data_IF_052062491674
#
_entry.id   IF_052062491674
#
_cell.length_a   1.000
_cell.length_b   1.000
_cell.length_c   1.000
_cell.angle_alpha   90.00
_cell.angle_beta   90.00
_cell.angle_gamma   90.00
#
_symmetry.space_group_name_H-M   'P 1'
#
loop_
_entity.id
_entity.type
_entity.pdbx_description
1 polymer ?
#
# COMPACT_ATOMS: atom_id res chain seq x y z
N UNK A 1 -29.17 3.59 -16.35
CA UNK A 1 -29.38 2.32 -17.22
C UNK A 1 -27.44 2.15 -17.19
N UNK A 2 -27.21 0.52 -16.65
CA UNK A 2 -25.71 0.41 -16.85
C UNK A 2 -25.65 -0.11 -18.00
N UNK A 3 -24.13 0.14 -18.35
CA UNK A 3 -23.50 -0.22 -19.93
C UNK A 3 -22.95 -1.78 -19.87
N UNK A 4 -23.76 -2.79 -20.14
CA UNK A 4 -23.50 -4.00 -20.23
C UNK A 4 -23.77 -4.64 -21.32
N UNK A 5 -22.29 -6.01 -21.66
CA UNK A 5 -22.69 -6.50 -22.66
C UNK A 5 -23.01 -7.99 -22.26
N UNK A 6 -23.86 -8.42 -23.44
CA UNK A 6 -24.06 -10.30 -22.93
C UNK A 6 -23.08 -10.38 -24.14
N UNK A 7 -22.49 -11.60 -22.75
CA UNK A 7 -21.88 -12.73 -23.68
C UNK A 7 -22.68 -13.93 -23.82
N UNK A 8 -22.49 -14.43 -24.93
CA UNK A 8 -22.85 -15.82 -25.17
C UNK A 8 -22.26 -16.61 -24.44
N UNK A 9 -20.44 -16.72 -24.01
CA UNK A 9 -19.96 -17.40 -23.50
C UNK A 9 -20.39 -16.94 -21.77
N UNK A 10 -20.17 -17.93 -20.56
CA UNK A 10 -20.48 -18.05 -19.14
C UNK A 10 -19.51 -17.08 -18.59
N UNK A 11 -18.61 -16.44 -19.31
CA UNK A 11 -17.37 -15.66 -18.78
C UNK A 11 -17.81 -14.31 -19.27
N UNK A 12 -17.62 -13.04 -18.83
CA UNK A 12 -17.38 -11.72 -19.12
C UNK A 12 -16.52 -11.29 -18.16
N UNK A 13 -16.09 -10.03 -18.96
CA UNK A 13 -15.02 -8.91 -17.84
C UNK A 13 -15.57 -7.44 -18.16
N UNK A 14 -15.40 -6.59 -16.96
CA UNK A 14 -14.89 -5.39 -17.50
C UNK A 14 -13.79 -4.61 -17.07
N UNK A 15 -13.47 -3.44 -17.41
CA UNK A 15 -11.70 -3.02 -17.09
C UNK A 15 -12.06 -1.46 -17.11
N UNK A 16 -11.53 -0.70 -15.75
CA UNK A 16 -11.35 0.65 -15.65
C UNK A 16 -10.76 1.44 -16.28
N UNK A 17 -10.52 1.73 -17.63
CA UNK A 17 -9.67 2.87 -18.05
C UNK A 17 -9.46 3.96 -17.57
N UNK A 18 -8.63 4.30 -17.22
CA UNK A 18 -8.29 5.78 -16.27
C UNK A 18 -6.89 6.19 -16.73
N UNK A 19 -7.18 7.53 -17.42
CA UNK A 19 -6.35 8.38 -18.45
C UNK A 19 -6.12 9.47 -17.90
N UNK A 20 -4.78 10.05 -17.66
CA UNK A 20 -4.93 11.56 -17.61
C UNK A 20 -4.45 12.24 -18.67
N UNK A 21 -4.90 13.06 -18.98
CA UNK A 21 -4.55 14.44 -19.49
C UNK A 21 -4.52 16.05 -19.41
N UNK A 22 -3.45 16.24 -19.20
CA UNK A 22 -3.38 17.39 -18.11
C UNK A 22 -4.09 17.22 -17.11
N UNK A 23 -4.68 18.52 -16.60
CA UNK A 23 -5.83 18.46 -15.44
C UNK A 23 -6.88 17.49 -15.38
N UNK A 24 -7.62 17.39 -16.94
CA UNK A 24 -8.49 16.61 -17.11
C UNK A 24 -8.23 14.81 -16.99
N UNK A 25 -9.13 14.10 -15.85
CA UNK A 25 -9.48 12.86 -15.97
C UNK A 25 -9.67 12.20 -16.71
N UNK A 26 -9.50 11.00 -17.60
CA UNK A 26 -11.26 10.52 -18.62
C UNK A 26 -10.67 9.38 -17.81
N UNK A 27 -12.57 8.50 -16.89
CA UNK A 27 -12.85 7.57 -16.58
C UNK A 27 -13.28 6.91 -17.35
N UNK A 28 -13.16 5.86 -18.19
CA UNK A 28 -14.01 5.40 -18.88
C UNK A 28 -14.36 3.25 -18.50
N UNK A 29 -15.59 2.69 -18.66
CA UNK A 29 -15.55 1.35 -18.26
C UNK A 29 -15.67 0.42 -19.75
N UNK A 30 -14.93 -0.28 -19.90
CA UNK A 30 -15.07 -1.06 -21.36
C UNK A 30 -15.62 -2.42 -20.87
N UNK A 31 -16.58 -3.38 -21.33
CA UNK A 31 -16.60 -4.31 -21.36
C UNK A 31 -16.52 -5.60 -22.46
N UNK A 32 -16.42 -6.41 -22.21
CA UNK A 32 -16.27 -7.38 -23.31
C UNK A 32 -16.39 -9.34 -22.79
N UNK A 33 -16.60 -9.70 -23.69
CA UNK A 33 -16.69 -11.23 -23.30
C UNK A 33 -15.01 -11.66 -22.90
N UNK A 34 -15.63 -13.22 -22.04
CA UNK A 34 -14.16 -14.19 -22.11
C UNK A 34 -13.45 -13.46 -20.67
N UNK A 35 -12.04 -13.67 -20.36
CA UNK A 35 -11.32 -13.60 -19.04
C UNK A 35 -10.57 -11.98 -19.60
N UNK A 36 -10.08 -11.53 -18.07
CA UNK A 36 -9.29 -10.70 -17.95
C UNK A 36 -8.14 -10.63 -19.35
N UNK A 37 -7.91 -9.73 -20.16
CA UNK A 37 -6.88 -9.77 -21.05
C UNK A 37 -5.54 -9.32 -20.81
N UNK A 38 -4.47 -10.32 -20.58
CA UNK A 38 -3.10 -9.29 -20.44
C UNK A 38 -2.18 -8.54 -21.14
N UNK A 39 -2.66 -9.22 -22.79
CA UNK A 39 -2.01 -8.15 -23.55
C UNK A 39 -2.58 -7.20 -23.85
N UNK A 40 -2.06 -6.69 -25.23
CA UNK A 40 -2.42 -5.45 -25.66
C UNK A 40 -3.94 -5.44 -26.31
N UNK A 41 -5.01 -4.52 -25.61
CA UNK A 41 -6.21 -4.32 -26.00
C UNK A 41 -6.42 -3.14 -27.06
N UNK A 42 -7.09 -3.45 -28.42
CA UNK A 42 -7.09 -2.17 -29.42
C UNK A 42 -8.41 -1.99 -29.33
N UNK A 43 -9.07 -0.62 -28.93
CA UNK A 43 -10.37 0.20 -28.75
C UNK A 43 -11.02 0.54 -29.70
N UNK A 44 -10.17 1.00 -30.26
CA UNK A 44 -10.16 1.62 -32.23
C UNK A 44 -11.57 1.59 -32.45
N UNK A 45 -12.38 0.46 -32.50
CA UNK A 45 -13.45 0.81 -33.11
C UNK A 45 -15.14 0.57 -31.91
N UNK A 46 -14.33 1.11 -30.45
CA UNK A 46 -15.31 1.73 -29.79
C UNK A 46 -15.50 3.33 -29.20
N UNK A 47 -14.29 3.71 -29.46
CA UNK A 47 -14.44 5.18 -29.21
C UNK A 47 -14.62 6.42 -30.48
N UNK A 48 -16.25 6.33 -30.31
CA UNK A 48 -16.43 7.64 -31.34
C UNK A 48 -16.33 9.05 -30.82
N UNK A 49 -15.43 9.67 -31.45
CA UNK A 49 -15.04 11.13 -30.31
C UNK A 49 -15.03 12.16 -31.53
N UNK A 50 -16.04 13.22 -30.92
CA UNK A 50 -15.98 14.56 -31.58
C UNK A 50 -14.50 15.19 -32.15
N UNK A 51 -14.25 15.82 -33.04
CA UNK A 51 -13.03 15.78 -33.28
C UNK A 51 -11.60 16.42 -32.93
N UNK A 52 -11.82 16.51 -31.63
CA UNK A 52 -10.51 17.19 -30.16
C UNK A 52 -9.63 15.73 -29.86
N UNK A 53 -10.30 14.90 -29.82
CA UNK A 53 -9.80 13.84 -28.77
C UNK A 53 -8.73 12.40 -29.96
N UNK A 54 -8.17 12.85 -30.95
CA UNK A 54 -7.74 12.19 -31.67
C UNK A 54 -5.89 11.57 -31.02
N UNK A 55 -5.48 12.40 -30.34
CA UNK A 55 -4.37 12.20 -29.31
C UNK A 55 -4.58 10.97 -28.02
N UNK A 56 -6.17 10.94 -27.41
CA UNK A 56 -6.63 10.20 -26.71
C UNK A 56 -7.05 8.96 -27.44
N UNK A 57 -7.31 8.82 -28.90
CA UNK A 57 -7.74 7.48 -29.33
C UNK A 57 -6.58 6.98 -29.71
N UNK A 58 -5.43 7.50 -30.08
CA UNK A 58 -3.89 6.87 -30.20
C UNK A 58 -3.34 6.06 -29.27
N UNK A 59 -3.59 6.21 -27.79
CA UNK A 59 -3.42 6.03 -26.66
C UNK A 59 -4.31 4.82 -26.46
N UNK A 60 -5.42 4.88 -26.83
CA UNK A 60 -6.64 3.90 -26.41
C UNK A 60 -6.78 2.82 -27.57
N UNK A 61 -5.96 2.95 -28.69
CA UNK A 61 -5.86 1.94 -29.58
C UNK A 61 -4.58 0.91 -29.02
N UNK A 62 -3.94 1.19 -28.44
CA UNK A 62 -2.87 0.35 -27.64
C UNK A 62 -2.73 -0.09 -25.90
N UNK A 63 -4.11 -0.43 -25.53
CA UNK A 63 -4.26 -0.02 -24.25
C UNK A 63 -3.57 -1.28 -23.53
N UNK A 64 -2.50 -0.92 -22.48
CA UNK A 64 -1.81 -2.11 -22.21
C UNK A 64 -2.58 -2.65 -21.01
N UNK A 65 -3.17 -3.94 -21.00
CA UNK A 65 -4.05 -4.18 -20.45
C UNK A 65 -3.35 -5.11 -19.00
N UNK A 66 -2.11 -5.08 -18.93
CA UNK A 66 -1.67 -5.44 -18.30
C UNK A 66 -1.28 -4.39 -16.94
N UNK A 67 -1.63 -2.99 -17.06
CA UNK A 67 -1.88 -1.76 -16.21
C UNK A 67 -3.56 -1.12 -15.80
N UNK A 68 -4.43 -1.88 -16.66
CA UNK A 68 -5.73 -1.79 -16.22
C UNK A 68 -6.52 -2.62 -15.01
N UNK A 69 -7.02 -2.11 -14.79
CA UNK A 69 -7.74 -2.92 -13.31
C UNK A 69 -9.18 -3.55 -14.04
N UNK A 70 -8.88 -4.80 -14.14
CA UNK A 70 -9.94 -5.47 -14.63
C UNK A 70 -10.34 -6.56 -13.83
N UNK A 71 -12.06 -6.75 -13.89
CA UNK A 71 -12.39 -7.60 -12.71
C UNK A 71 -13.43 -8.79 -14.01
N UNK A 72 -13.36 -10.07 -13.65
CA UNK A 72 -14.27 -11.08 -14.55
C UNK A 72 -14.83 -11.57 -13.96
N UNK A 73 -16.35 -12.15 -14.24
CA UNK A 73 -17.39 -12.33 -13.67
C UNK A 73 -17.99 -13.33 -14.54
N UNK A 74 -18.48 -14.62 -13.62
CA UNK A 74 -18.99 -15.95 -14.06
C UNK A 74 -20.80 -16.39 -14.05
N UNK A 75 -21.04 -17.27 -14.95
CA UNK A 75 -22.38 -17.41 -14.95
C UNK A 75 -23.43 -16.75 -14.95
N UNK A 76 -22.98 -15.48 -15.47
CA UNK A 76 -24.07 -14.95 -15.54
C UNK A 76 -23.40 -13.89 -17.21
N UNK A 77 -25.01 -13.76 -18.20
CA UNK A 77 -24.25 -13.31 -19.65
C UNK A 77 -23.73 -11.43 -19.27
N UNK A 78 -24.85 -11.07 -17.98
CA UNK A 78 -24.62 -9.59 -17.87
C UNK A 78 -24.30 -9.07 -16.76
N UNK A 79 -22.96 -10.33 -15.97
CA UNK A 79 -22.81 -9.61 -14.58
C UNK A 79 -21.50 -8.64 -14.56
N UNK A 80 -21.04 -8.28 -15.94
CA UNK A 80 -19.61 -7.00 -16.27
C UNK A 80 -20.30 -5.84 -16.22
N UNK A 81 -20.64 -5.43 -14.87
CA UNK A 81 -21.49 -3.99 -14.51
C UNK A 81 -20.90 -3.12 -13.65
N UNK A 82 -20.54 -2.20 -13.90
CA UNK A 82 -19.97 -0.96 -13.19
C UNK A 82 -20.60 -1.31 -11.61
N UNK A 83 -21.18 -1.36 -10.95
CA UNK A 83 -21.70 -1.72 -9.66
C UNK A 83 -21.35 -3.44 -8.76
N UNK A 84 -20.92 -4.08 -10.53
CA UNK A 84 -20.09 -5.56 -10.65
C UNK A 84 -18.65 -4.59 -9.41
N UNK A 85 -17.99 -4.19 -10.86
CA UNK A 85 -16.42 -3.70 -11.11
C UNK A 85 -16.56 -3.11 -9.53
N UNK A 86 -17.20 -2.21 -9.05
CA UNK A 86 -16.87 -1.31 -7.93
C UNK A 86 -17.35 -1.78 -6.27
N UNK A 87 -17.50 -2.98 -6.58
CA UNK A 87 -17.56 -3.88 -5.28
C UNK A 87 -16.29 -4.87 -5.33
N UNK A 88 -15.92 -5.50 -6.26
CA UNK A 88 -14.47 -6.28 -6.18
C UNK A 88 -13.77 -5.85 -5.59
N UNK A 89 -12.99 -6.84 -5.15
CA UNK A 89 -11.98 -6.56 -3.68
C UNK A 89 -10.71 -6.64 -4.95
N UNK A 90 -10.53 -5.05 -5.08
CA UNK A 90 -9.33 -4.51 -5.32
C UNK A 90 -8.44 -4.25 -4.13
N UNK A 91 -6.89 -4.63 -4.33
CA UNK A 91 -6.33 -4.26 -3.17
C UNK A 91 -5.11 -3.01 -3.36
N UNK A 92 -4.45 -2.61 -2.33
CA UNK A 92 -3.37 -2.21 -2.77
C UNK A 92 -2.38 -2.82 -3.37
N UNK A 93 -1.56 -2.52 -4.17
CA UNK A 93 -0.08 -3.05 -4.44
C UNK A 93 0.37 -2.79 -4.06
N UNK A 94 2.21 -2.80 -3.60
CA UNK A 94 3.61 -2.31 -3.25
C UNK A 94 4.52 -3.05 -2.66
N UNK A 95 5.56 -2.96 -3.23
CA UNK A 95 6.84 -3.91 -3.20
C UNK A 95 7.43 -3.45 -2.34
N UNK A 96 8.44 -3.65 -1.40
CA UNK A 96 9.22 -3.21 -0.27
C UNK A 96 10.24 -2.03 -0.62
N UNK A 97 10.55 -2.74 -1.50
CA UNK A 97 11.71 -1.71 -2.08
C UNK A 97 11.31 -0.41 -2.77
N UNK A 98 9.65 -0.07 -3.07
CA UNK A 98 9.04 0.24 -3.75
C UNK A 98 8.46 1.92 -2.98
N UNK A 99 8.31 3.11 -3.30
CA UNK A 99 8.10 4.12 -2.21
C UNK A 99 6.55 4.31 -2.41
N UNK A 100 5.85 4.49 -3.66
CA UNK A 100 4.37 4.24 -4.00
C UNK A 100 3.81 3.31 -4.10
N UNK A 101 2.91 2.98 -3.91
CA UNK A 101 1.54 2.03 -4.07
C UNK A 101 1.14 2.05 -4.95
N UNK A 102 0.45 1.37 -5.97
CA UNK A 102 -0.86 1.31 -6.78
C UNK A 102 -2.14 0.53 -6.84
N UNK A 103 -2.42 1.00 -7.13
CA UNK A 103 -4.31 0.04 -7.41
C UNK A 103 -3.67 -1.21 -8.04
N UNK A 104 -4.37 -2.13 -7.23
CA UNK A 104 -4.16 -4.02 -7.91
C UNK A 104 -5.15 -3.68 -8.82
N UNK A 105 -4.33 -4.95 -10.19
CA UNK A 105 -4.90 -4.85 -11.71
C UNK A 105 -5.76 -5.74 -11.78
N UNK A 106 -5.55 -6.88 -10.68
CA UNK A 106 -6.64 -7.79 -10.47
C UNK A 106 -7.96 -7.84 -9.16
N UNK A 107 -8.74 -8.30 -9.64
CA UNK A 107 -9.68 -9.07 -8.16
C UNK A 107 -8.90 -9.63 -7.46
N UNK A 108 -8.86 -9.79 -6.13
CA UNK A 108 -8.01 -10.68 -5.15
C UNK A 108 -9.28 -11.61 -4.78
N UNK A 109 -8.91 -13.45 -4.61
CA UNK A 109 -9.72 -14.23 -4.23
C UNK A 109 -10.21 -14.36 -2.93
N UNK A 110 -9.58 -13.61 -1.95
CA UNK A 110 -9.39 -13.56 -0.44
C UNK A 110 -9.67 -12.55 -0.12
N UNK A 111 -8.53 -12.26 0.55
CA UNK A 111 -8.17 -11.09 1.08
C UNK A 111 -6.97 -9.64 0.52
N UNK A 112 -7.05 -8.25 1.31
CA UNK A 112 -5.78 -7.73 1.15
C UNK A 112 -4.86 -7.86 2.08
N UNK A 113 -3.55 -7.86 2.12
CA UNK A 113 -2.97 -7.71 3.26
C UNK A 113 -1.90 -6.17 3.43
N UNK A 114 -1.23 -6.55 4.25
CA UNK A 114 -0.21 -5.05 4.52
C UNK A 114 1.03 -5.82 5.40
N UNK A 115 1.68 -5.29 5.17
CA UNK A 115 2.84 -5.88 6.68
C UNK A 115 4.69 -5.08 5.94
N UNK A 116 5.50 -5.41 7.21
CA UNK A 116 6.81 -5.06 6.86
C UNK A 116 7.51 -6.21 6.45
N UNK A 117 8.22 -6.43 5.43
CA UNK A 117 9.05 -7.02 4.48
C UNK A 117 10.19 -7.19 5.77
N UNK A 118 10.70 -8.28 5.73
CA UNK A 118 11.67 -8.97 6.94
C UNK A 118 13.03 -8.57 6.79
N UNK A 119 13.36 -8.53 5.47
CA UNK A 119 14.63 -8.10 5.08
C UNK A 119 14.77 -6.49 4.23
N UNK A 120 14.20 -6.32 3.62
CA UNK A 120 14.13 -4.57 2.84
C UNK A 120 13.92 -3.90 3.66
N UNK A 121 12.83 -3.96 4.80
CA UNK A 121 12.16 -3.50 6.14
C UNK A 121 11.64 -2.96 5.94
N UNK A 122 10.83 -2.53 4.48
CA UNK A 122 9.58 -1.73 3.85
C UNK A 122 8.51 -2.27 3.97
N UNK A 123 7.42 -1.24 3.92
CA UNK A 123 5.87 -1.98 3.75
C UNK A 123 5.42 -3.01 2.24
N UNK A 124 5.01 -3.78 2.44
CA UNK A 124 4.53 -4.57 1.21
C UNK A 124 2.65 -4.87 1.58
N UNK A 125 2.30 -4.40 0.64
CA UNK A 125 1.05 -4.80 0.38
C UNK A 125 0.47 -5.17 -1.06
N UNK A 126 -0.44 -6.22 -0.81
CA UNK A 126 -1.15 -7.28 -2.41
C UNK A 126 -2.61 -7.84 -1.83
N UNK A 127 -2.50 -9.01 -2.62
CA UNK A 127 -3.40 -9.71 -3.03
C UNK A 127 -2.83 -11.06 -1.54
N UNK A 128 -4.68 -11.75 -0.81
CA UNK A 128 -4.22 -12.86 -0.39
C UNK A 128 -3.65 -12.95 1.20
N UNK A 129 -3.92 -13.35 2.07
CA UNK A 129 -3.46 -13.29 3.49
C UNK A 129 -2.34 -13.86 4.00
N UNK A 130 -2.22 -12.98 5.42
CA UNK A 130 -0.78 -12.45 6.14
C UNK A 130 -0.18 -14.41 6.18
N UNK A 131 -1.06 -15.09 6.79
CA UNK A 131 -0.52 -16.23 7.29
C UNK A 131 0.19 -17.07 5.32
N UNK A 132 -0.02 -16.69 4.16
CA UNK A 132 0.91 -17.32 2.86
C UNK A 132 2.04 -16.74 3.20
N UNK A 133 2.36 -15.33 3.64
CA UNK A 133 3.66 -15.03 3.41
C UNK A 133 4.67 -14.72 4.37
N UNK A 134 5.41 -15.87 4.57
CA UNK A 134 6.13 -15.60 5.92
C UNK A 134 7.28 -14.47 6.14
N UNK A 135 7.61 -14.11 4.89
CA UNK A 135 8.72 -12.77 4.65
C UNK A 135 8.14 -12.10 5.14
N UNK A 136 6.64 -11.62 5.57
CA UNK A 136 6.25 -10.32 6.35
C UNK A 136 6.20 -10.47 7.80
N UNK A 137 6.30 -9.41 8.44
CA UNK A 137 6.16 -9.26 10.11
C UNK A 137 5.43 -8.05 10.33
N UNK A 138 4.22 -8.19 11.23
CA UNK A 138 3.18 -7.47 11.88
C UNK A 138 2.16 -7.14 10.43
N UNK A 139 1.63 -7.86 9.96
CA UNK A 139 0.89 -8.49 8.69
C UNK A 139 -0.33 -8.17 9.42
N UNK A 140 -1.59 -7.49 8.97
CA UNK A 140 -2.83 -7.08 9.30
C UNK A 140 -3.77 -7.63 7.54
N UNK A 141 -4.82 -8.35 7.71
CA UNK A 141 -5.61 -8.71 6.65
C UNK A 141 -7.06 -7.72 6.97
N UNK A 142 -7.61 -7.09 5.80
CA UNK A 142 -9.01 -6.89 5.35
C UNK A 142 -9.89 -7.35 4.50
N UNK A 143 -10.94 -6.75 3.90
CA UNK A 143 -11.52 -7.65 2.98
C UNK A 143 -12.47 -6.72 2.27
N UNK A 144 -11.98 -5.36 2.45
CA UNK A 144 -13.24 -4.66 1.51
C UNK A 144 -12.03 -3.83 0.29
N UNK A 145 -12.34 -2.96 -0.18
CA UNK A 145 -11.68 -2.46 -1.74
C UNK A 145 -10.42 -1.72 -1.17
N UNK A 146 -9.29 -1.69 -1.17
CA UNK A 146 -8.19 -0.91 -0.76
C UNK A 146 -7.97 -0.60 0.56
N UNK A 147 -8.27 -1.78 1.28
CA UNK A 147 -8.72 -1.67 3.10
C UNK A 147 -7.20 -1.51 3.32
N UNK A 148 -6.15 -2.27 2.77
CA UNK A 148 -5.07 -2.57 3.19
C UNK A 148 -4.10 -1.32 2.98
N UNK A 149 -4.20 0.07 3.77
CA UNK A 149 -3.86 1.11 3.12
C UNK A 149 -2.66 1.37 4.64
N UNK A 150 -1.57 1.92 4.85
CA UNK A 150 -0.67 2.17 5.51
C UNK A 150 -1.09 2.72 6.86
N UNK A 151 -2.16 3.31 7.09
CA UNK A 151 -2.50 3.19 8.67
C UNK A 151 -3.20 2.44 9.31
N UNK A 152 -3.70 1.10 8.90
CA UNK A 152 -4.41 0.06 9.29
C UNK A 152 -2.78 -0.24 9.97
N UNK A 153 -1.70 0.23 9.94
CA UNK A 153 -0.30 -0.81 10.57
C UNK A 153 0.42 0.16 11.67
N UNK A 154 -0.29 -0.27 13.40
CA UNK A 154 0.30 0.66 13.97
C UNK A 154 1.67 0.98 14.25
N UNK A 155 1.65 1.90 14.49
CA UNK A 155 3.17 2.14 14.72
C UNK A 155 3.39 3.06 16.29
N UNK A 156 3.79 3.51 17.06
CA UNK A 156 4.73 4.42 17.82
C UNK A 156 5.13 5.59 17.84
N UNK A 157 5.47 7.04 18.76
CA UNK A 157 6.46 8.17 18.49
C UNK A 157 7.04 7.66 19.89
N UNK A 158 8.35 8.25 19.21
CA UNK A 158 9.53 8.17 20.48
C UNK A 158 9.95 9.25 20.65
N UNK A 159 10.50 10.02 21.61
CA UNK A 159 11.49 10.43 21.52
C UNK A 159 12.73 10.62 20.46
N UNK A 160 13.20 11.32 19.82
CA UNK A 160 14.46 10.98 19.53
C UNK A 160 15.34 12.59 19.63
N UNK A 161 16.73 11.65 20.05
CA UNK A 161 17.50 12.72 20.83
C UNK A 161 18.30 12.72 19.61
N UNK A 162 18.88 13.36 18.67
CA UNK A 162 20.50 13.35 17.62
C UNK A 162 21.30 14.16 18.29
N UNK A 163 22.38 13.97 18.63
CA UNK A 163 23.79 15.21 18.21
C UNK A 163 24.44 15.23 17.16
N UNK A 164 23.67 16.92 16.71
CA UNK A 164 23.83 17.49 15.73
C UNK A 164 24.62 18.56 16.55
N UNK A 165 25.78 18.67 15.96
CA UNK A 165 26.53 20.14 16.18
C UNK A 165 25.88 21.30 17.05
N UNK A 166 26.65 20.44 18.37
CA UNK A 166 26.62 22.01 19.26
C UNK A 166 25.28 22.01 20.22
N UNK A 167 24.53 22.07 20.05
CA UNK A 167 22.83 21.76 20.78
C UNK A 167 22.09 20.17 20.72
N UNK A 168 21.40 19.79 21.76
CA UNK A 168 20.69 18.52 21.83
C UNK A 168 19.65 18.75 21.39
N UNK A 169 19.00 18.81 20.31
CA UNK A 169 17.51 18.87 19.91
C UNK A 169 16.60 17.37 19.57
N UNK A 170 15.44 17.69 21.00
CA UNK A 170 14.89 16.81 21.12
C UNK A 170 13.39 16.82 20.25
N UNK A 171 13.60 15.35 19.58
CA UNK A 171 12.13 15.72 18.99
C UNK A 171 11.41 14.44 19.04
N UNK A 172 9.91 14.88 18.51
CA UNK A 172 9.08 13.73 18.78
C UNK A 172 9.09 12.68 17.12
N UNK A 173 9.48 11.22 17.14
CA UNK A 173 9.04 10.56 15.68
C UNK A 173 8.27 9.87 15.29
N UNK A 174 7.93 10.02 14.45
CA UNK A 174 6.70 7.99 14.35
C UNK A 174 8.47 7.27 14.13
N UNK A 175 8.11 6.27 15.11
CA UNK A 175 8.91 5.31 14.27
C UNK A 175 8.32 4.18 13.27
N UNK A 176 9.86 3.46 12.33
CA UNK A 176 9.69 2.48 11.48
C UNK A 176 8.48 1.66 12.05
N UNK A 177 7.52 1.18 11.30
CA UNK A 177 6.50 0.11 11.51
C UNK A 177 6.94 -0.86 12.30
N UNK A 178 8.01 -1.33 11.91
CA UNK A 178 8.69 -2.62 12.49
C UNK A 178 8.85 -2.82 14.33
N UNK A 179 9.06 -1.57 14.68
CA UNK A 179 9.24 -0.95 15.88
C UNK A 179 8.18 -0.85 16.78
N UNK A 180 7.74 -1.75 17.99
CA UNK A 180 6.80 -1.35 18.72
C UNK A 180 7.48 -0.68 20.00
N UNK A 181 9.00 -0.67 20.52
CA UNK A 181 9.65 -0.20 21.18
C UNK A 181 10.23 1.49 20.99
N UNK A 182 10.45 2.05 22.47
CA UNK A 182 11.27 2.92 22.44
C UNK A 182 12.57 2.78 23.19
N UNK A 183 13.46 3.45 23.45
CA UNK A 183 15.13 3.48 24.45
C UNK A 183 15.13 4.18 24.40
N UNK A 184 16.16 4.86 25.59
CA UNK A 184 16.33 5.72 26.61
C UNK A 184 18.20 5.30 26.73
N UNK A 185 19.10 6.02 26.58
CA UNK A 185 20.45 4.91 26.64
C UNK A 185 21.41 6.45 27.23
N UNK A 186 22.53 6.33 27.62
CA UNK A 186 23.71 7.00 28.10
C UNK A 186 24.84 5.68 27.58
N UNK A 187 25.82 7.03 26.97
CA UNK A 187 26.79 6.42 25.99
C UNK A 187 27.86 6.70 27.24
N UNK A 188 29.45 5.64 26.36
CA UNK A 188 30.44 5.74 27.54
C UNK A 188 30.56 7.58 28.12
N UNK A 189 30.64 8.20 27.12
CA UNK A 189 30.76 9.92 27.90
C UNK A 189 29.73 10.06 28.80
N UNK A 190 28.66 9.45 28.98
CA UNK A 190 27.32 10.12 30.01
C UNK A 190 26.19 10.91 29.08
N UNK A 191 26.53 10.89 27.46
CA UNK A 191 25.34 12.00 26.64
C UNK A 191 24.14 10.42 26.59
N UNK A 192 23.09 11.68 26.41
CA UNK A 192 22.00 10.88 26.68
C UNK A 192 21.45 10.08 24.97
N UNK A 193 21.21 9.24 24.77
CA UNK A 193 20.35 8.88 23.20
C UNK A 193 19.07 8.45 23.47
N UNK A 194 18.43 8.97 22.64
CA UNK A 194 16.52 8.36 22.50
C UNK A 194 16.18 7.91 21.27
N UNK A 195 15.87 6.72 20.63
CA UNK A 195 15.41 6.51 19.54
C UNK A 195 14.09 5.27 19.65
N UNK A 196 13.73 4.89 18.49
CA UNK A 196 12.89 3.33 18.19
C UNK A 196 13.80 2.73 18.13
N UNK A 197 13.11 1.69 19.04
CA UNK A 197 13.56 0.32 18.92
C UNK A 197 14.19 -0.26 20.28
N UNK A 198 14.49 -1.14 20.64
CA UNK A 198 14.87 -2.24 21.67
C UNK A 198 16.40 -1.54 22.25
N UNK A 199 16.94 -1.81 23.67
CA UNK A 199 18.38 -1.29 23.63
C UNK A 199 19.50 -1.65 23.04
N UNK A 200 20.58 -1.14 22.22
CA UNK A 200 21.26 -1.35 21.40
C UNK A 200 21.95 -2.07 22.24
N UNK A 201 22.89 -3.06 21.58
CA UNK A 201 24.06 -3.87 22.34
C UNK A 201 25.30 -2.72 22.82
N UNK A 202 25.59 -1.99 22.28
CA UNK A 202 26.54 -1.40 22.65
C UNK A 202 26.23 -0.12 24.01
N UNK A 203 25.35 -0.12 24.49
CA UNK A 203 25.07 0.82 25.61
C UNK A 203 24.41 -0.37 27.01
N UNK A 204 25.79 0.23 28.03
CA UNK A 204 25.71 -0.64 29.28
C UNK A 204 24.36 0.36 30.13
N UNK A 205 23.94 1.38 29.99
CA UNK A 205 22.96 2.00 30.78
C UNK A 205 21.89 2.38 29.76
N UNK A 206 21.06 1.46 29.30
CA UNK A 206 19.85 1.76 28.54
C UNK A 206 18.72 1.14 29.12
N UNK A 207 17.46 1.57 28.91
CA UNK A 207 15.76 1.50 29.42
C UNK A 207 15.27 1.54 28.22
N UNK A 208 14.24 0.15 27.93
CA UNK A 208 13.32 0.50 26.29
C UNK A 208 12.29 0.18 27.33
N UNK A 209 11.27 0.39 26.45
CA UNK A 209 9.77 -0.12 26.92
C UNK A 209 8.99 0.35 25.48
N UNK A 210 7.81 -0.51 25.79
CA UNK A 210 6.99 -1.52 24.29
C UNK A 210 5.74 -0.69 24.23
N UNK A 211 5.49 -0.14 23.48
CA UNK A 211 3.37 -0.21 23.42
C UNK A 211 3.20 1.40 23.48
N UNK A 212 3.75 2.09 24.07
CA UNK A 212 3.65 3.49 24.38
C UNK A 212 4.27 4.51 23.81
N UNK A 213 3.06 5.29 23.58
CA UNK A 213 4.31 6.66 23.09
C UNK A 213 4.87 7.24 23.78
N UNK A 214 6.09 7.85 23.14
CA UNK A 214 6.76 8.86 24.22
C UNK A 214 7.58 8.19 25.22
N UNK A 215 7.70 7.16 25.47
CA UNK A 215 8.17 6.48 26.99
C UNK A 215 8.89 6.35 27.11
N UNK A 216 10.08 6.94 26.53
CA UNK A 216 11.88 7.15 26.54
C UNK A 216 11.79 8.16 27.16
N UNK A 217 11.70 8.66 28.58
CA UNK A 217 11.93 9.44 29.10
C UNK A 217 13.01 9.96 29.72
N UNK A 218 14.17 10.75 30.06
CA UNK A 218 15.32 10.96 30.83
C UNK A 218 15.05 10.29 31.92
N UNK A 219 14.01 10.49 32.88
CA UNK A 219 13.94 9.84 34.16
C UNK A 219 14.03 8.22 34.31
N UNK A 220 13.99 7.82 33.15
CA UNK A 220 14.24 5.94 33.06
C UNK A 220 15.39 5.67 34.15
N UNK A 221 16.49 6.82 33.35
CA UNK A 221 17.60 6.53 33.53
C UNK A 221 18.13 6.35 35.10
N UNK A 222 18.99 5.38 35.25
CA UNK A 222 19.64 5.70 36.64
C UNK A 222 20.58 6.83 37.02
N UNK A 223 19.70 7.15 38.32
CA UNK A 223 20.73 8.64 38.58
C UNK A 223 22.57 7.57 38.90
N UNK A 224 23.33 8.08 37.67
CA UNK A 224 24.83 7.72 38.48
C UNK A 224 25.03 8.45 39.22
N UNK A 225 25.42 7.69 40.43
CA UNK A 225 26.06 8.44 41.99
C UNK A 225 27.54 8.27 41.83
N UNK A 226 27.46 10.47 41.53
CA UNK A 226 28.67 10.89 41.57
C UNK A 226 29.65 10.00 43.03
#
# INVERSE_FOLDING_TARGET
>A
MANIKECNESVCYIAKIEEQHGDEKIEHYHYDCGRCPSDVLDLSGYIKAKSGYIKLQNKLKKLNMSNVQCAQCKNIPTCNSDPYFEKELFCWEKAANKWTRTKGIRVCESDCFIGVDIKEMGLVQGCGKCTDNSKVKKCKNCNTPYCNDDKIINTIKCHHLSAKTNSFIKRVKKCHPIYNSCYIARDIFGRVEQNCGDCPSKYKNCVACKDKDMCNEESLLPLTKI
#
